data_IF_142098163322
#
_entry.id   IF_142098163322
#
_cell.length_a   1.000
_cell.length_b   1.000
_cell.length_c   1.000
_cell.angle_alpha   90.00
_cell.angle_beta   90.00
_cell.angle_gamma   90.00
#
_symmetry.space_group_name_H-M   'P 1'
#
loop_
_entity.id
_entity.type
_entity.pdbx_description
1 polymer ?
#
# COMPACT_ATOMS: atom_id res chain seq x y z
N UNK A 1 3.88 35.71 5.26
CA UNK A 1 2.65 36.34 6.23
C UNK A 1 1.51 35.94 6.56
N UNK A 2 0.93 35.00 5.89
CA UNK A 2 -0.45 34.37 6.56
C UNK A 2 0.53 32.86 6.84
N UNK A 3 1.67 32.54 7.38
CA UNK A 3 2.11 31.28 7.87
C UNK A 3 2.08 31.29 9.43
N UNK A 4 3.26 32.79 9.17
CA UNK A 4 3.67 33.15 10.55
C UNK A 4 2.30 33.59 11.45
N UNK A 5 1.13 34.44 10.81
CA UNK A 5 -0.32 34.62 11.41
C UNK A 5 -0.70 33.60 12.44
N UNK A 6 -0.92 32.36 11.33
CA UNK A 6 -1.42 30.70 11.19
C UNK A 6 -0.76 30.12 12.69
N UNK A 7 0.61 30.57 12.78
CA UNK A 7 1.06 29.92 13.73
C UNK A 7 1.02 30.49 15.12
N UNK A 8 0.96 32.23 14.95
CA UNK A 8 0.67 32.51 16.41
C UNK A 8 -0.08 32.36 17.02
N UNK A 9 -1.39 32.32 15.83
CA UNK A 9 -3.06 31.97 16.43
C UNK A 9 -2.86 30.46 16.82
N UNK A 10 -2.27 29.37 16.10
CA UNK A 10 -2.17 28.23 16.55
C UNK A 10 -1.34 28.18 17.95
N UNK A 11 -0.41 28.91 18.07
CA UNK A 11 0.33 28.46 19.75
C UNK A 11 -0.68 29.53 20.70
N UNK A 12 -1.19 29.95 19.89
CA UNK A 12 -2.78 30.78 20.97
C UNK A 12 -3.94 29.93 21.75
N UNK A 13 -3.87 29.03 21.07
CA UNK A 13 -4.83 27.67 21.14
C UNK A 13 -6.07 27.46 20.43
N UNK A 14 -5.78 28.28 18.96
CA UNK A 14 -6.95 28.20 18.00
C UNK A 14 -6.26 27.12 17.23
N UNK A 15 -7.78 26.19 17.19
CA UNK A 15 -7.50 24.63 16.49
C UNK A 15 -7.75 25.18 15.04
N UNK A 16 -8.70 26.06 14.57
CA UNK A 16 -8.66 26.01 13.32
C UNK A 16 -7.28 27.21 12.42
N UNK A 17 -6.93 27.83 13.71
CA UNK A 17 -5.64 28.09 12.18
C UNK A 17 -4.89 26.99 12.18
N UNK A 18 -4.41 26.12 13.40
CA UNK A 18 -3.99 24.74 13.37
C UNK A 18 -4.31 23.66 12.32
N UNK A 19 -5.28 24.10 12.00
CA UNK A 19 -6.18 22.91 10.91
C UNK A 19 -5.67 23.54 9.52
N UNK A 20 -5.99 25.02 9.61
CA UNK A 20 -5.58 25.48 8.38
C UNK A 20 -4.05 25.79 8.08
N UNK A 21 -3.22 25.50 8.87
CA UNK A 21 -1.53 25.54 8.91
C UNK A 21 -1.12 23.65 8.37
N UNK A 22 -1.85 23.09 9.40
CA UNK A 22 -1.28 21.45 8.79
C UNK A 22 -1.89 20.93 8.00
N UNK A 23 -3.04 20.88 7.69
CA UNK A 23 -3.86 20.87 6.74
C UNK A 23 -3.41 20.20 5.83
N UNK A 24 -2.71 21.02 4.35
CA UNK A 24 -2.25 20.88 3.56
C UNK A 24 -0.55 19.26 3.07
N UNK A 25 -0.78 19.33 4.54
CA UNK A 25 0.35 18.17 4.77
C UNK A 25 -0.18 16.74 5.11
N UNK A 26 -1.75 16.63 5.62
CA UNK A 26 -2.45 15.55 6.05
C UNK A 26 -2.23 14.53 5.21
N UNK A 27 -2.42 14.67 3.97
CA UNK A 27 -2.61 13.78 2.82
C UNK A 27 -1.20 13.14 2.44
N UNK A 28 -0.22 14.33 2.75
CA UNK A 28 1.50 13.81 2.20
C UNK A 28 1.98 12.90 3.22
N UNK A 29 1.87 13.19 4.57
CA UNK A 29 2.08 12.07 5.95
C UNK A 29 1.18 10.72 5.74
N UNK A 30 -0.04 11.15 5.67
CA UNK A 30 -0.61 9.76 5.45
C UNK A 30 0.06 8.36 4.38
N UNK A 31 0.18 9.02 3.15
CA UNK A 31 1.37 8.35 1.87
C UNK A 31 2.41 7.55 3.15
N UNK A 32 3.34 8.82 3.42
CA UNK A 32 4.42 8.38 3.95
C UNK A 32 3.76 7.14 5.35
N UNK A 33 3.12 7.39 6.24
CA UNK A 33 2.98 6.91 7.14
C UNK A 33 2.38 5.33 6.27
N UNK A 34 1.43 4.92 5.60
CA UNK A 34 1.69 3.80 4.91
C UNK A 34 2.68 3.36 4.39
N UNK A 35 3.50 3.98 3.83
CA UNK A 35 4.84 3.34 3.31
C UNK A 35 5.55 2.77 4.57
N UNK A 36 5.74 3.42 5.71
CA UNK A 36 6.00 3.45 6.76
C UNK A 36 5.57 1.98 7.61
N UNK A 37 3.81 1.48 7.24
CA UNK A 37 3.38 0.48 8.16
C UNK A 37 2.77 0.06 7.19
N UNK A 38 2.26 -0.45 6.12
CA UNK A 38 1.73 -1.74 4.95
C UNK A 38 0.55 -1.49 5.41
N UNK A 39 -0.02 -0.53 6.24
CA UNK A 39 -1.80 -0.91 6.64
C UNK A 39 -2.24 1.05 6.57
N UNK A 40 -3.14 0.60 5.80
CA UNK A 40 -4.50 1.89 5.39
C UNK A 40 -4.40 2.23 7.21
N UNK A 41 -5.35 1.59 7.72
CA UNK A 41 -6.03 1.94 8.87
C UNK A 41 -4.80 2.03 10.01
N UNK A 42 -3.62 1.67 10.20
CA UNK A 42 -2.41 1.99 11.15
C UNK A 42 -1.75 3.51 10.66
N UNK A 43 -1.85 3.61 9.56
CA UNK A 43 -1.31 5.01 8.80
C UNK A 43 -2.18 5.86 9.19
N UNK A 44 -4.03 5.73 9.17
CA UNK A 44 -4.70 6.74 9.45
C UNK A 44 -4.23 7.47 11.05
N UNK A 45 -4.54 6.09 12.05
CA UNK A 45 -4.21 6.26 13.23
C UNK A 45 -2.90 7.13 13.81
N UNK A 46 -1.62 6.81 12.79
CA UNK A 46 -0.53 7.16 12.81
C UNK A 46 -0.44 8.38 12.66
N UNK A 47 -1.22 8.96 11.63
CA UNK A 47 -1.53 10.73 11.20
C UNK A 47 -2.41 11.68 12.28
N UNK A 48 -3.47 10.51 12.71
CA UNK A 48 -4.16 11.01 13.92
C UNK A 48 -3.14 11.60 15.16
N UNK A 49 -2.54 10.66 15.43
CA UNK A 49 -1.40 10.80 17.14
C UNK A 49 0.26 11.79 16.19
N UNK A 50 0.42 11.93 15.18
CA UNK A 50 0.78 12.82 14.70
C UNK A 50 0.39 14.55 15.04
N UNK A 51 -0.98 14.28 14.27
CA UNK A 51 -1.62 15.35 14.50
C UNK A 51 -2.17 16.12 16.05
N UNK A 52 -2.24 14.76 16.85
CA UNK A 52 -2.35 15.41 18.12
C UNK A 52 -1.45 15.57 19.34
N UNK A 53 0.04 14.58 18.34
CA UNK A 53 1.02 15.51 19.28
C UNK A 53 2.34 16.35 18.39
N UNK A 54 1.16 16.99 17.33
CA UNK A 54 1.81 18.16 16.73
C UNK A 54 1.18 19.44 17.32
N UNK A 55 0.03 19.46 17.90
CA UNK A 55 -1.08 20.55 18.75
C UNK A 55 -0.64 20.46 19.59
N UNK A 56 -0.01 19.52 20.40
CA UNK A 56 0.57 19.23 21.95
C UNK A 56 1.94 20.39 22.26
N UNK A 57 2.42 20.11 20.92
CA UNK A 57 4.05 20.67 20.34
C UNK A 57 4.54 22.20 19.76
N UNK A 58 3.12 22.59 18.94
CA UNK A 58 3.37 23.47 18.42
C UNK A 58 3.81 24.85 19.18
N UNK A 59 3.70 25.15 20.26
CA UNK A 59 4.15 26.33 21.16
C UNK A 59 5.58 25.85 21.59
N UNK A 60 6.52 24.84 21.15
CA UNK A 60 7.85 24.65 21.04
C UNK A 60 8.44 24.53 19.72
N UNK A 61 7.40 24.34 18.81
CA UNK A 61 8.19 24.32 17.51
C UNK A 61 8.95 26.05 17.04
N UNK A 62 10.17 25.76 16.55
CA UNK A 62 10.82 26.88 16.33
C UNK A 62 11.23 26.73 14.59
N UNK A 63 10.61 27.72 13.74
CA UNK A 63 10.58 27.52 12.46
C UNK A 63 12.13 28.03 11.82
N UNK A 64 13.36 28.55 12.68
CA UNK A 64 14.90 29.09 12.16
C UNK A 64 15.40 27.21 12.56
N UNK A 65 14.76 26.41 13.25
CA UNK A 65 15.52 25.07 13.43
C UNK A 65 15.06 24.23 12.15
N UNK A 66 13.20 23.95 12.06
CA UNK A 66 13.20 23.23 10.75
C UNK A 66 12.01 23.75 10.22
N UNK A 67 11.86 23.28 8.80
CA UNK A 67 10.48 23.52 8.41
C UNK A 67 9.12 22.99 9.01
N UNK A 68 7.82 23.61 8.67
CA UNK A 68 6.98 22.82 9.71
C UNK A 68 6.60 21.45 9.19
N UNK A 69 7.11 21.19 7.51
CA UNK A 69 7.05 20.06 7.19
C UNK A 69 8.01 18.74 7.32
N UNK A 70 9.08 19.34 7.61
CA UNK A 70 10.74 18.48 8.20
C UNK A 70 10.20 18.12 9.89
N UNK A 71 8.84 19.13 10.97
CA UNK A 71 8.53 18.95 12.21
C UNK A 71 7.19 17.88 12.00
N UNK A 72 6.70 17.99 11.44
CA UNK A 72 5.27 17.11 11.06
C UNK A 72 5.66 16.01 10.76
N UNK A 73 6.98 15.89 9.89
CA UNK A 73 7.46 14.31 9.40
C UNK A 73 8.38 13.25 10.48
N UNK A 74 9.13 14.20 11.28
CA UNK A 74 9.94 13.90 12.40
C UNK A 74 8.91 13.26 13.06
N UNK A 75 7.56 13.48 13.77
CA UNK A 75 6.66 13.56 14.28
C UNK A 75 6.06 12.11 13.92
N UNK A 76 5.49 12.13 12.73
CA UNK A 76 4.96 10.81 11.98
C UNK A 76 5.69 10.21 11.72
N UNK A 77 7.28 9.84 11.55
CA UNK A 77 8.42 8.95 11.33
C UNK A 77 8.38 8.41 13.28
N UNK A 78 8.43 8.76 14.20
CA UNK A 78 8.35 8.49 15.42
C UNK A 78 7.38 7.52 15.53
N UNK A 79 6.25 8.14 14.92
CA UNK A 79 5.28 7.65 15.45
C UNK A 79 4.71 6.25 14.72
N UNK A 80 5.18 5.68 13.44
CA UNK A 80 5.11 5.12 12.23
C UNK A 80 6.38 4.12 13.41
N UNK A 81 7.71 3.94 13.92
CA UNK A 81 8.58 3.67 14.77
C UNK A 81 8.19 2.90 15.89
N UNK A 82 7.69 3.29 16.85
CA UNK A 82 6.67 2.92 17.74
C UNK A 82 5.95 2.04 17.19
N UNK A 83 4.68 2.10 16.38
CA UNK A 83 3.93 1.17 15.82
C UNK A 83 4.53 -0.17 15.38
N UNK A 84 5.53 -0.19 14.80
CA UNK A 84 6.44 -1.15 14.25
C UNK A 84 6.88 -1.74 15.21
N UNK A 85 7.31 -1.36 16.44
CA UNK A 85 8.26 -1.95 17.63
C UNK A 85 7.12 -2.75 17.98
N UNK A 86 5.68 -2.07 18.68
CA UNK A 86 4.73 -2.80 19.20
C UNK A 86 4.28 -3.82 18.38
N UNK A 87 4.16 -4.12 16.84
CA UNK A 87 3.55 -4.94 16.40
C UNK A 87 4.43 -6.11 16.28
N UNK A 88 5.96 -6.01 16.29
CA UNK A 88 7.01 -7.29 16.27
C UNK A 88 6.93 -8.09 17.86
N UNK A 89 6.41 -7.12 18.62
CA UNK A 89 6.05 -7.74 20.11
C UNK A 89 4.63 -8.50 20.29
N UNK A 90 3.28 -8.75 19.24
CA UNK A 90 2.53 -9.19 19.17
C UNK A 90 2.78 -10.63 18.63
N UNK A 91 2.49 -11.37 19.42
CA UNK A 91 2.78 -12.98 18.65
C UNK A 91 1.90 -13.29 17.53
N UNK A 92 2.96 -14.32 16.48
CA UNK A 92 2.23 -14.71 15.41
C UNK A 92 0.77 -15.16 15.60
N UNK A 93 0.28 -15.03 14.85
CA UNK A 93 -1.03 -15.57 14.30
C UNK A 93 -0.48 -17.16 13.94
N UNK A 94 -1.01 -18.03 14.88
CA UNK A 94 -1.02 -19.91 14.31
C UNK A 94 -1.99 -19.81 13.04
N UNK A 95 -1.20 -20.21 12.24
CA UNK A 95 -2.41 -20.83 10.75
C UNK A 95 -2.07 -21.73 10.73
N UNK A 96 -3.50 -22.29 10.92
CA UNK A 96 -3.77 -23.98 10.87
C UNK A 96 -3.60 -24.21 9.04
N UNK A 97 -2.96 -24.86 8.38
CA UNK A 97 -2.89 -25.32 7.32
C UNK A 97 -3.36 -27.07 6.56
N UNK A 98 -3.17 -27.36 7.97
CA UNK A 98 -3.62 -28.84 7.79
C UNK A 98 -5.18 -29.06 7.28
N UNK A 99 -6.07 -28.33 7.37
CA UNK A 99 -7.17 -28.03 7.02
C UNK A 99 -7.70 -27.59 5.69
N UNK A 100 -6.52 -27.57 4.85
CA UNK A 100 -6.31 -26.41 3.83
C UNK A 100 -6.68 -27.42 2.65
N UNK A 101 -7.84 -27.43 2.24
CA UNK A 101 -8.48 -28.09 0.54
C UNK A 101 -7.35 -27.95 -0.17
N UNK A 102 -7.28 -28.80 -1.11
CA UNK A 102 -5.87 -28.66 -2.30
C UNK A 102 -6.73 -27.56 -3.42
N UNK A 103 -6.14 -27.21 -3.97
CA UNK A 103 -4.15 -27.38 -4.06
C UNK A 103 -3.81 -26.64 -2.61
N UNK A 104 -2.72 -27.19 -1.78
CA UNK A 104 -1.71 -26.92 -0.81
C UNK A 104 -1.45 -25.67 -1.31
N UNK A 105 -1.34 -24.84 -0.18
CA UNK A 105 -0.63 -22.91 -0.61
C UNK A 105 0.84 -22.98 -0.45
N UNK A 106 1.68 -22.45 -0.89
CA UNK A 106 3.02 -22.41 -0.74
C UNK A 106 3.49 -21.60 0.79
N UNK A 107 4.07 -21.90 1.45
CA UNK A 107 4.15 -21.41 2.90
C UNK A 107 5.20 -19.99 2.71
N UNK A 108 4.71 -19.02 3.55
CA UNK A 108 5.87 -17.92 3.22
C UNK A 108 6.64 -17.65 4.13
N UNK A 109 7.61 -16.93 4.77
CA UNK A 109 8.55 -17.21 5.57
C UNK A 109 8.25 -16.13 6.65
N UNK A 110 7.74 -15.45 6.75
CA UNK A 110 6.89 -14.20 7.40
C UNK A 110 5.48 -13.39 7.15
N UNK A 111 4.71 -13.61 7.64
CA UNK A 111 3.76 -13.05 7.59
C UNK A 111 3.83 -11.53 6.95
N UNK A 112 3.46 -10.88 6.14
CA UNK A 112 3.35 -9.41 5.10
C UNK A 112 1.94 -8.58 5.93
N UNK A 113 2.21 -8.05 6.72
CA UNK A 113 0.27 -7.56 7.66
C UNK A 113 1.01 -6.49 6.38
N UNK A 114 -0.65 -6.45 5.29
CA UNK A 114 -0.16 -5.25 4.04
C UNK A 114 -2.45 -5.24 4.18
N UNK A 115 -2.39 -3.70 4.03
CA UNK A 115 -3.92 -3.29 3.82
C UNK A 115 -3.26 -2.50 2.04
N UNK A 116 -4.00 -2.87 1.18
CA UNK A 116 -4.34 -1.58 0.29
C UNK A 116 -4.57 -0.28 0.40
N UNK A 117 -3.99 0.42 -0.20
CA UNK A 117 -4.31 2.50 -0.30
C UNK A 117 -5.24 2.76 -1.58
N UNK A 118 -5.75 3.56 -1.00
CA UNK A 118 -7.23 3.96 -2.44
C UNK A 118 -5.91 5.21 -3.07
N UNK A 119 -6.32 5.24 -4.14
CA UNK A 119 -5.73 5.71 -5.49
C UNK A 119 -6.39 6.86 -5.35
N UNK A 120 -7.79 7.28 -5.08
CA UNK A 120 -8.53 8.44 -4.75
C UNK A 120 -7.54 9.53 -3.95
N UNK A 121 -6.71 9.18 -2.81
CA UNK A 121 -6.38 9.71 -1.83
C UNK A 121 -4.39 9.77 -2.22
N UNK A 122 -3.90 9.63 -3.14
CA UNK A 122 -3.16 10.23 -4.43
C UNK A 122 -3.15 11.56 -4.79
N UNK A 123 -4.08 11.51 -4.91
CA UNK A 123 -4.31 12.64 -5.94
C UNK A 123 -4.64 13.88 -5.23
N UNK A 124 -3.69 15.20 -5.44
CA UNK A 124 -3.37 16.07 -4.70
C UNK A 124 -2.45 15.64 -3.07
N UNK A 125 -1.61 14.95 -3.25
CA UNK A 125 -0.46 14.63 -2.00
C UNK A 125 0.74 15.86 -2.54
N UNK A 126 0.93 15.91 -4.00
CA UNK A 126 1.67 16.82 -4.45
C UNK A 126 0.96 18.51 -4.69
N UNK A 127 1.01 19.63 -4.15
CA UNK A 127 0.16 20.41 -4.79
C UNK A 127 0.74 21.45 -5.87
N UNK A 128 1.07 20.23 -6.75
CA UNK A 128 0.89 20.65 -8.19
C UNK A 128 1.39 19.24 -8.74
N UNK A 129 0.34 19.36 -10.38
CA UNK A 129 -0.30 18.02 -10.92
C UNK A 129 0.96 17.37 -11.47
N UNK A 130 1.63 16.45 -11.03
CA UNK A 130 3.03 15.90 -11.32
C UNK A 130 3.13 15.73 -12.89
N UNK A 131 4.11 15.85 -13.49
CA UNK A 131 4.53 15.54 -14.72
C UNK A 131 4.45 13.49 -15.14
N UNK A 132 4.42 13.15 -15.92
CA UNK A 132 4.08 11.75 -16.34
C UNK A 132 5.16 11.28 -15.75
N UNK A 133 6.66 11.24 -15.47
CA UNK A 133 7.40 10.42 -15.32
C UNK A 133 7.40 10.98 -13.45
N UNK A 134 7.46 12.07 -13.13
CA UNK A 134 6.64 12.00 -11.31
C UNK A 134 6.00 11.42 -11.19
N UNK A 135 4.40 10.68 -12.15
CA UNK A 135 3.06 10.60 -11.52
C UNK A 135 3.70 8.77 -11.60
N UNK A 136 4.45 8.34 -12.64
CA UNK A 136 5.08 6.66 -12.23
C UNK A 136 6.30 6.24 -11.66
N UNK A 137 7.10 7.42 -11.07
CA UNK A 137 7.66 7.52 -9.88
C UNK A 137 7.13 7.05 -8.71
N UNK A 138 6.03 8.10 -8.19
CA UNK A 138 5.13 8.03 -6.96
C UNK A 138 4.29 6.79 -7.07
N UNK A 139 3.63 6.09 -8.12
CA UNK A 139 3.02 4.67 -8.73
C UNK A 139 3.87 4.18 -8.00
N UNK A 140 5.19 4.08 -8.11
CA UNK A 140 6.25 2.66 -8.17
C UNK A 140 6.27 2.78 -6.55
N UNK A 141 6.46 4.05 -6.26
CA UNK A 141 6.82 4.38 -4.75
C UNK A 141 5.58 3.73 -3.50
N UNK A 142 4.67 3.67 -4.61
CA UNK A 142 3.77 3.02 -3.55
C UNK A 142 2.80 1.26 -3.83
N UNK A 143 3.53 1.24 -4.82
CA UNK A 143 3.15 -0.59 -5.33
C UNK A 143 3.40 -1.15 -3.88
N UNK A 144 2.13 -2.26 -4.16
CA UNK A 144 1.81 -3.35 -3.06
C UNK A 144 3.71 -3.82 -3.39
N UNK A 145 4.13 -4.57 -4.31
CA UNK A 145 5.49 -4.74 -4.36
C UNK A 145 6.28 -4.53 -3.57
N UNK A 146 6.46 -2.71 -4.01
CA UNK A 146 7.22 -1.85 -3.07
C UNK A 146 6.98 -1.84 -1.54
N UNK A 147 6.34 -1.35 -1.22
CA UNK A 147 5.22 -1.65 0.55
C UNK A 147 5.66 -2.77 0.89
N UNK A 148 4.96 -4.03 0.14
CA UNK A 148 6.16 -5.48 0.72
C UNK A 148 7.48 -5.28 1.13
N UNK A 149 8.38 -5.09 -0.26
CA UNK A 149 9.42 -5.05 -0.02
C UNK A 149 10.31 -4.53 1.33
N UNK A 150 9.23 -2.98 1.37
CA UNK A 150 9.44 -2.51 2.97
C UNK A 150 9.20 -2.72 4.24
N UNK A 151 8.21 -3.60 4.14
CA UNK A 151 7.89 -4.26 5.01
C UNK A 151 8.89 -5.24 6.23
N UNK A 152 9.73 -5.75 4.93
CA UNK A 152 10.71 -6.88 5.39
C UNK A 152 11.88 -6.20 5.85
N UNK A 153 11.83 -4.83 5.70
CA UNK A 153 13.40 -4.40 6.00
C UNK A 153 13.37 -3.88 7.64
N UNK A 154 14.43 -3.93 8.66
CA UNK A 154 14.55 -2.87 9.87
C UNK A 154 13.64 -1.62 9.77
N UNK A 155 12.66 -1.76 10.42
CA UNK A 155 12.62 0.13 10.73
C UNK A 155 12.73 1.45 10.63
N UNK A 156 13.90 1.25 11.05
CA UNK A 156 14.85 2.48 10.90
C UNK A 156 15.59 2.36 9.69
N UNK A 157 16.00 1.20 8.48
CA UNK A 157 16.54 1.25 7.36
C UNK A 157 14.87 1.53 6.34
N UNK A 158 13.76 1.41 6.72
CA UNK A 158 12.56 2.28 5.79
C UNK A 158 12.73 3.24 6.06
N UNK A 159 12.57 3.92 7.25
CA UNK A 159 12.67 5.34 7.69
C UNK A 159 13.62 6.37 7.17
N UNK A 160 14.89 5.96 7.32
CA UNK A 160 15.92 6.38 6.18
C UNK A 160 15.48 6.10 4.94
N UNK A 161 15.32 5.11 4.02
CA UNK A 161 15.08 4.80 2.45
C UNK A 161 13.47 6.00 2.12
N UNK A 162 12.61 5.82 2.94
CA UNK A 162 11.72 6.30 2.77
C UNK A 162 12.15 8.03 2.51
N UNK A 163 12.66 8.78 3.60
CA UNK A 163 12.58 9.78 3.59
C UNK A 163 13.88 10.40 3.16
N UNK A 164 15.48 10.04 2.60
CA UNK A 164 15.92 10.20 1.70
C UNK A 164 15.65 9.72 -0.13
N UNK A 165 15.05 8.64 -0.19
CA UNK A 165 15.23 8.33 -1.58
C UNK A 165 13.66 8.94 -2.03
N UNK A 166 12.54 9.04 -1.40
CA UNK A 166 11.27 8.77 -1.88
C UNK A 166 10.42 10.68 -1.19
N UNK A 167 11.07 10.67 -0.37
CA UNK A 167 10.49 12.35 0.03
C UNK A 167 12.08 13.26 0.12
N UNK A 168 12.97 12.98 -0.58
CA UNK A 168 13.96 13.74 -1.23
C UNK A 168 14.77 15.00 0.60
N UNK A 169 14.39 14.08 1.37
CA UNK A 169 15.10 15.13 2.82
C UNK A 169 16.28 15.05 2.87
N UNK A 170 17.40 16.03 2.92
CA UNK A 170 18.66 15.90 3.38
C UNK A 170 19.51 15.31 4.21
N UNK A 171 20.25 14.37 4.01
CA UNK A 171 21.23 13.52 5.12
C UNK A 171 21.24 14.02 6.53
N UNK A 172 21.34 15.34 7.06
CA UNK A 172 21.41 15.79 8.04
C UNK A 172 19.93 15.95 9.06
N UNK A 173 19.16 16.85 7.61
CA UNK A 173 17.03 16.42 8.20
C UNK A 173 16.68 14.88 8.62
N UNK A 174 17.53 13.94 7.84
CA UNK A 174 17.08 12.55 7.96
C UNK A 174 17.87 12.18 9.93
N UNK A 175 18.78 12.54 9.78
CA UNK A 175 19.48 12.28 10.97
C UNK A 175 19.38 12.86 12.33
N UNK A 176 18.59 14.26 11.82
CA UNK A 176 18.02 15.00 13.17
C UNK A 176 16.72 14.44 13.62
N UNK A 177 16.22 13.62 12.54
CA UNK A 177 14.95 13.42 12.63
C UNK A 177 14.47 11.91 13.27
N UNK A 178 15.75 11.38 12.99
CA UNK A 178 15.47 10.10 13.80
C UNK A 178 16.87 9.72 14.87
N UNK A 179 17.16 10.73 15.35
CA UNK A 179 18.16 11.04 16.60
C UNK A 179 19.44 10.28 16.08
N UNK A 180 20.30 10.38 15.70
CA UNK A 180 21.11 9.46 14.58
C UNK A 180 22.18 10.20 14.33
N UNK A 181 23.81 9.80 14.46
CA UNK A 181 24.90 10.40 13.48
C UNK A 181 24.55 10.59 12.00
N UNK A 182 25.08 11.29 11.09
CA UNK A 182 24.99 11.38 9.79
C UNK A 182 25.15 10.00 9.48
N UNK A 183 26.95 9.69 9.69
CA UNK A 183 27.16 8.29 9.37
C UNK A 183 26.49 7.28 9.50
N UNK A 184 25.44 6.58 10.70
CA UNK A 184 24.69 5.67 10.79
C UNK A 184 23.28 5.65 9.93
N UNK A 185 23.15 7.20 9.78
CA UNK A 185 21.98 7.52 9.07
C UNK A 185 22.03 6.64 7.25
N UNK A 186 23.77 7.22 6.79
CA UNK A 186 24.07 6.98 5.36
C UNK A 186 24.00 5.51 5.31
N UNK A 187 24.79 4.81 6.62
CA UNK A 187 24.95 3.16 6.74
C UNK A 187 23.63 2.53 6.22
N UNK A 188 22.68 3.02 6.79
CA UNK A 188 20.88 2.28 7.25
C UNK A 188 20.40 2.50 5.63
N UNK A 189 21.03 3.75 5.02
CA UNK A 189 20.45 3.95 3.28
C UNK A 189 21.09 2.84 2.77
N UNK A 190 22.53 3.10 2.77
CA UNK A 190 22.95 1.88 1.67
C UNK A 190 23.07 0.39 2.22
N UNK A 191 22.29 -0.15 3.26
CA UNK A 191 22.15 -1.38 3.48
C UNK A 191 20.44 -1.43 3.03
N UNK A 192 19.97 -0.63 3.63
CA UNK A 192 18.71 -0.61 2.86
C UNK A 192 18.39 -0.74 0.96
N UNK A 193 19.05 -0.22 0.17
CA UNK A 193 19.24 -0.19 -0.99
C UNK A 193 19.73 -1.46 -1.55
N UNK A 194 20.80 -1.66 -0.61
CA UNK A 194 21.34 -3.24 -1.36
C UNK A 194 20.60 -4.25 -1.22
N UNK A 195 19.67 -4.03 -0.07
CA UNK A 195 18.78 -4.95 0.39
C UNK A 195 17.15 -5.30 -0.45
N UNK A 196 16.92 -4.31 -0.93
CA UNK A 196 15.76 -4.03 -1.86
C UNK A 196 16.91 -3.76 -3.30
N UNK A 197 17.79 -3.96 -4.07
CA UNK A 197 18.40 -4.47 -5.08
C UNK A 197 18.41 -5.59 -5.26
N UNK A 198 18.45 -6.75 -4.43
CA UNK A 198 18.77 -8.00 -4.26
C UNK A 198 17.34 -8.73 -4.56
N UNK A 199 15.84 -7.71 -3.83
CA UNK A 199 15.06 -8.65 -3.75
C UNK A 199 14.74 -8.09 -5.86
N UNK A 200 14.95 -7.29 -6.02
CA UNK A 200 14.19 -6.40 -7.67
C UNK A 200 15.17 -7.11 -8.89
N UNK A 201 16.37 -8.12 -8.22
CA UNK A 201 17.17 -9.28 -9.06
C UNK A 201 16.26 -10.19 -9.34
N UNK A 202 15.34 -10.65 -8.48
CA UNK A 202 14.14 -11.37 -8.65
C UNK A 202 13.21 -11.43 -9.53
N UNK A 203 12.99 -10.12 -9.71
CA UNK A 203 11.70 -9.80 -10.69
C UNK A 203 12.54 -9.23 -12.03
N UNK A 204 13.99 -9.38 -11.87
CA UNK A 204 14.70 -9.14 -13.40
C UNK A 204 14.37 -9.81 -14.25
N UNK A 205 13.93 -9.31 -15.62
CA UNK A 205 13.64 -9.73 -17.14
C UNK A 205 12.03 -9.48 -16.96
N UNK A 206 11.12 -8.87 -15.91
CA UNK A 206 9.95 -8.74 -16.51
C UNK A 206 9.80 -7.30 -16.88
N UNK A 207 9.29 -7.89 -18.35
CA UNK A 207 8.14 -6.38 -19.27
C UNK A 207 7.93 -5.78 -17.92
N UNK A 208 8.15 -3.89 -18.10
CA UNK A 208 7.38 -3.01 -17.13
C UNK A 208 6.09 -3.01 -17.16
N UNK A 209 4.65 -2.32 -16.63
CA UNK A 209 3.68 -2.80 -16.84
C UNK A 209 3.72 -1.47 -17.91
N UNK A 210 1.81 -1.36 -18.74
CA UNK A 210 1.54 -0.50 -19.21
C UNK A 210 1.33 0.68 -18.12
N UNK A 211 1.26 1.84 -19.16
CA UNK A 211 1.39 3.21 -18.13
C UNK A 211 -0.46 3.05 -17.55
N UNK A 212 -0.36 3.73 -16.56
CA UNK A 212 -1.55 3.93 -15.44
C UNK A 212 -2.39 4.77 -15.95
N UNK A 213 -4.10 3.92 -16.26
CA UNK A 213 -5.31 3.84 -17.03
C UNK A 213 -4.76 4.57 -18.15
N UNK A 214 -3.79 3.48 -19.07
CA UNK A 214 -3.60 3.78 -20.43
C UNK A 214 -4.63 2.63 -21.35
N UNK A 215 -4.89 2.63 -22.46
CA UNK A 215 -5.87 1.46 -23.01
C UNK A 215 -5.23 0.29 -22.73
N UNK A 216 -3.62 -0.09 -22.70
CA UNK A 216 -3.38 -1.20 -23.20
C UNK A 216 -3.69 -1.73 -21.15
N UNK A 217 -3.48 -1.30 -20.34
CA UNK A 217 -4.02 -1.43 -19.35
C UNK A 217 -5.63 -2.07 -19.23
N UNK A 218 -6.30 -0.64 -19.58
CA UNK A 218 -7.74 -1.38 -19.96
C UNK A 218 -8.50 -2.35 -20.15
N UNK A 219 -7.28 -2.88 -21.38
CA UNK A 219 -7.81 -4.01 -22.33
C UNK A 219 -7.10 -5.37 -21.21
N UNK A 220 -6.77 -5.24 -20.99
CA UNK A 220 -6.17 -6.34 -19.86
C UNK A 220 -6.90 -6.62 -18.79
N UNK A 221 -7.20 -5.47 -17.95
CA UNK A 221 -8.51 -5.31 -16.95
C UNK A 221 -9.35 -6.03 -17.48
N UNK A 222 -9.90 -5.58 -18.36
CA UNK A 222 -11.47 -5.64 -19.02
C UNK A 222 -11.36 -7.20 -19.34
N UNK A 223 -10.18 -8.38 -19.91
CA UNK A 223 -10.23 -9.33 -20.26
C UNK A 223 -10.07 -10.10 -19.01
N UNK A 224 -9.35 -9.71 -18.02
CA UNK A 224 -9.06 -10.48 -16.59
C UNK A 224 -11.01 -10.20 -16.07
N UNK A 225 -11.48 -9.20 -15.80
CA UNK A 225 -13.12 -9.26 -15.38
C UNK A 225 -14.00 -10.14 -16.38
N UNK A 226 -13.65 -10.21 -17.75
CA UNK A 226 -14.72 -11.01 -18.36
C UNK A 226 -14.45 -12.56 -18.41
N UNK A 227 -13.00 -13.15 -17.95
CA UNK A 227 -12.69 -14.42 -17.94
C UNK A 227 -13.18 -14.42 -16.43
N UNK A 228 -13.27 -13.92 -15.53
CA UNK A 228 -13.70 -14.50 -13.94
C UNK A 228 -15.03 -14.33 -13.88
N UNK A 229 -15.49 -13.76 -14.53
CA UNK A 229 -17.26 -13.33 -14.41
C UNK A 229 -17.99 -14.46 -15.28
N UNK A 230 -17.21 -14.83 -16.28
CA UNK A 230 -17.38 -15.96 -17.50
C UNK A 230 -17.28 -17.28 -16.66
N UNK A 231 -16.04 -17.49 -15.33
CA UNK A 231 -15.22 -18.64 -15.40
C UNK A 231 -15.03 -19.20 -16.05
N UNK A 232 -14.31 -18.32 -17.51
CA UNK A 232 -13.65 -18.80 -18.46
C UNK A 232 -11.72 -19.10 -17.98
N UNK A 233 -11.18 -20.79 -17.94
CA UNK A 233 -10.43 -20.72 -17.24
C UNK A 233 -9.05 -20.38 -18.18
N UNK A 234 -9.67 -21.04 -19.31
CA UNK A 234 -8.53 -20.69 -20.22
C UNK A 234 -8.20 -19.60 -20.73
N UNK A 235 -9.52 -18.70 -20.90
CA UNK A 235 -8.91 -17.14 -21.30
C UNK A 235 -8.12 -16.81 -20.05
N UNK A 236 -8.50 -16.91 -18.62
CA UNK A 236 -8.03 -16.44 -17.65
C UNK A 236 -6.70 -16.92 -17.52
N UNK A 237 -5.87 -17.78 -17.57
CA UNK A 237 -4.81 -18.65 -17.49
C UNK A 237 -3.95 -18.02 -18.83
N UNK A 238 -4.28 -17.64 -19.90
CA UNK A 238 -3.54 -16.79 -21.25
C UNK A 238 -3.39 -15.53 -20.43
N UNK A 239 -3.85 -14.24 -19.58
CA UNK A 239 -3.22 -13.55 -18.98
C UNK A 239 -2.29 -13.90 -18.07
N UNK A 240 -1.99 -14.87 -17.70
CA UNK A 240 -0.60 -15.16 -15.96
C UNK A 240 0.42 -15.49 -17.22
N UNK A 241 1.17 -15.22 -16.34
CA UNK A 241 3.00 -15.09 -16.50
C UNK A 241 3.27 -16.76 -15.95
N UNK A 242 4.15 -16.82 -16.66
CA UNK A 242 4.62 -18.39 -15.85
C UNK A 242 5.18 -18.18 -14.83
N UNK A 243 5.58 -17.20 -14.07
CA UNK A 243 5.48 -17.25 -12.39
C UNK A 243 5.05 -16.33 -11.70
N UNK A 244 3.55 -16.51 -12.44
CA UNK A 244 2.16 -15.38 -11.34
C UNK A 244 2.40 -16.13 -9.97
N UNK A 245 1.80 -14.95 -9.17
CA UNK A 245 1.61 -15.16 -7.78
C UNK A 245 0.10 -14.68 -7.68
N UNK A 246 -0.58 -15.79 -6.23
CA UNK A 246 -1.45 -15.30 -5.70
C UNK A 246 -0.85 -14.84 -4.20
N UNK A 247 -1.09 -13.85 -3.52
CA UNK A 247 -0.90 -13.26 -2.20
C UNK A 247 -1.86 -13.05 -1.62
N UNK A 248 -2.30 -13.65 0.17
CA UNK A 248 -3.34 -13.40 0.93
C UNK A 248 -3.27 -12.35 2.12
N UNK A 249 -2.70 -11.40 1.65
CA UNK A 249 -1.83 -10.42 3.53
C UNK A 249 -3.60 -10.60 4.55
N UNK A 250 -3.10 -10.84 5.99
CA UNK A 250 -1.92 -11.37 6.08
C UNK A 250 -1.34 -12.47 6.52
N UNK A 251 -2.15 -13.98 5.58
CA UNK A 251 -1.89 -14.74 6.14
C UNK A 251 -0.52 -15.32 5.15
N UNK A 252 0.15 -16.04 5.99
CA UNK A 252 1.75 -16.37 5.72
C UNK A 252 1.70 -17.43 4.69
N UNK A 253 0.89 -17.58 3.40
CA UNK A 253 1.01 -18.37 2.56
C UNK A 253 0.18 -18.04 1.33
N UNK A 254 0.67 -18.44 0.25
CA UNK A 254 0.00 -17.98 -1.04
C UNK A 254 -0.22 -19.44 -2.16
N UNK A 255 0.12 -18.89 -4.04
CA UNK A 255 0.02 -19.64 -4.44
C UNK A 255 1.18 -19.02 -5.85
N UNK A 256 2.27 -19.84 -6.11
CA UNK A 256 3.07 -19.58 -6.34
C UNK A 256 3.26 -20.43 -7.96
N UNK A 257 3.37 -20.19 -9.12
CA UNK A 257 3.62 -20.44 -10.79
C UNK A 257 2.04 -20.99 -11.42
N UNK A 258 1.96 -20.70 -12.46
CA UNK A 258 0.84 -21.04 -13.02
C UNK A 258 0.16 -22.29 -12.92
N UNK A 259 0.64 -23.29 -12.26
CA UNK A 259 0.16 -24.45 -12.47
C UNK A 259 -0.81 -24.38 -11.15
N UNK A 260 -0.08 -24.22 -9.87
CA UNK A 260 -1.02 -24.16 -8.73
C UNK A 260 -2.16 -22.77 -8.79
N UNK A 261 -1.77 -21.68 -9.51
CA UNK A 261 -3.03 -20.83 -9.13
C UNK A 261 -4.26 -21.16 -10.10
N UNK A 262 -4.05 -22.08 -11.64
CA UNK A 262 -4.96 -22.30 -12.33
C UNK A 262 -5.79 -23.10 -11.45
N UNK A 263 -5.14 -24.17 -10.64
CA UNK A 263 -5.84 -25.12 -10.00
C UNK A 263 -6.74 -24.20 -8.92
N UNK A 264 -5.89 -23.52 -7.92
CA UNK A 264 -7.04 -22.54 -7.25
C UNK A 264 -7.88 -21.93 -7.87
N UNK A 265 -7.70 -21.07 -9.39
CA UNK A 265 -8.75 -20.67 -10.03
C UNK A 265 -9.84 -21.49 -10.42
N UNK A 266 -9.51 -22.93 -10.83
CA UNK A 266 -10.12 -24.22 -10.97
C UNK A 266 -11.08 -24.46 -9.89
N UNK A 267 -10.85 -24.13 -8.89
CA UNK A 267 -11.53 -24.62 -7.48
C UNK A 267 -12.13 -23.79 -7.33
N UNK A 268 -11.98 -22.49 -7.41
CA UNK A 268 -13.17 -21.30 -7.30
C UNK A 268 -14.10 -21.49 -8.28
N UNK A 269 -14.06 -21.93 -9.79
CA UNK A 269 -14.96 -21.64 -10.81
C UNK A 269 -15.87 -23.20 -9.92
N UNK A 270 -15.42 -24.60 -10.14
CA UNK A 270 -15.82 -25.92 -9.91
C UNK A 270 -17.02 -25.83 -8.81
N UNK A 271 -16.85 -24.77 -7.66
CA UNK A 271 -17.45 -24.32 -6.72
C UNK A 271 -19.08 -23.89 -7.05
N UNK A 272 -19.82 -23.89 -8.81
CA UNK A 272 -20.42 -23.45 -9.17
C UNK A 272 -20.63 -21.90 -8.62
N UNK A 273 -19.66 -21.13 -7.97
CA UNK A 273 -19.82 -19.61 -7.88
C UNK A 273 -19.98 -18.74 -9.10
N UNK A 274 -20.33 -17.74 -8.89
CA UNK A 274 -20.37 -16.72 -9.88
C UNK A 274 -20.41 -15.16 -9.13
N UNK A 275 -19.18 -14.63 -9.52
CA UNK A 275 -18.68 -13.41 -8.76
C UNK A 275 -18.95 -12.21 -10.05
N UNK A 276 -19.29 -10.78 -9.97
CA UNK A 276 -19.29 -9.95 -10.33
C UNK A 276 -18.09 -9.04 -9.76
N UNK A 277 -17.17 -8.44 -10.84
CA UNK A 277 -16.09 -7.86 -10.64
C UNK A 277 -16.65 -6.00 -10.37
N UNK A 278 -16.42 -5.17 -9.73
CA UNK A 278 -16.53 -3.85 -9.78
C UNK A 278 -14.85 -3.33 -9.75
N UNK A 279 -14.13 -2.71 -10.99
CA UNK A 279 -12.75 -2.29 -10.57
C UNK A 279 -13.06 -0.91 -10.46
N UNK A 280 -11.56 -0.53 -9.61
CA UNK A 280 -11.54 0.59 -8.73
C UNK A 280 -9.57 0.32 -9.03
N UNK A 281 -9.40 1.28 -8.24
CA UNK A 281 -7.67 1.63 -8.34
C UNK A 281 -7.22 1.44 -6.78
N UNK A 282 -6.03 1.12 -6.63
CA UNK A 282 -5.29 0.57 -5.99
C UNK A 282 -3.75 0.51 -5.53
N UNK A 283 -3.06 0.99 -4.90
CA UNK A 283 -1.61 1.38 -5.16
C UNK A 283 -1.34 1.00 -6.15
N UNK A 284 -2.05 2.59 -7.03
CA UNK A 284 -0.92 2.65 -8.48
C UNK A 284 -1.46 1.71 -9.30
N UNK A 285 -2.35 0.18 -9.25
CA UNK A 285 -2.66 -1.18 -9.82
C UNK A 285 -3.78 -0.78 -10.04
N UNK A 286 -4.12 -1.69 -10.91
CA UNK A 286 -5.61 -2.04 -11.44
C UNK A 286 -5.82 -2.75 -10.08
N UNK A 287 -7.49 -2.74 -9.72
CA UNK A 287 -7.97 -3.63 -8.39
C UNK A 287 -9.53 -3.71 -9.00
N UNK A 288 -10.03 -4.87 -7.89
CA UNK A 288 -11.51 -4.81 -7.95
C UNK A 288 -12.13 -5.29 -6.70
N UNK A 289 -13.51 -4.81 -6.26
CA UNK A 289 -14.15 -5.46 -5.05
C UNK A 289 -14.94 -6.40 -6.07
N UNK A 290 -14.69 -7.84 -5.05
CA UNK A 290 -15.60 -9.09 -5.76
C UNK A 290 -16.35 -9.43 -4.74
N UNK A 291 -17.76 -9.89 -5.75
CA UNK A 291 -18.93 -10.18 -5.14
C UNK A 291 -19.26 -11.11 -5.43
N UNK A 292 -19.71 -11.98 -4.59
CA UNK A 292 -20.22 -13.43 -5.34
C UNK A 292 -21.76 -12.91 -4.95
N UNK A 293 -22.31 -13.69 -6.29
CA UNK A 293 -24.11 -13.71 -6.46
C UNK A 293 -24.32 -14.86 -5.13
N UNK A 294 -25.65 -14.39 -4.45
CA UNK A 294 -26.42 -15.49 -4.09
C UNK A 294 -27.77 -15.65 -4.26
N UNK A 295 -28.38 -16.86 -4.00
CA UNK A 295 -29.51 -17.70 -4.82
C UNK A 295 -30.66 -16.54 -5.09
N UNK A 296 -30.63 -15.43 -3.97
CA UNK A 296 -31.86 -14.53 -4.47
C UNK A 296 -31.25 -13.32 -5.25
N UNK A 297 -30.35 -13.67 -6.34
CA UNK A 297 -30.01 -12.20 -6.64
C UNK A 297 -29.20 -11.18 -6.27
N UNK A 298 -29.05 -11.37 -5.04
CA UNK A 298 -28.14 -10.34 -4.08
C UNK A 298 -26.37 -10.48 -4.63
N UNK A 299 -25.67 -9.59 -4.21
CA UNK A 299 -24.10 -9.56 -4.58
C UNK A 299 -23.60 -9.47 -3.18
N UNK A 300 -22.83 -10.01 -2.50
CA UNK A 300 -22.48 -9.99 -1.53
C UNK A 300 -20.76 -9.90 -1.47
N UNK A 301 -19.95 -8.94 -0.82
CA UNK A 301 -18.93 -8.58 -1.06
C UNK A 301 -17.94 -10.27 -0.38
N UNK A 302 -16.79 -10.26 -1.06
CA UNK A 302 -15.74 -11.45 -0.75
C UNK A 302 -14.37 -11.66 -0.33
N UNK A 303 -14.16 -10.28 -1.34
CA UNK A 303 -12.84 -9.89 -1.22
C UNK A 303 -12.68 -8.97 -1.95
N UNK A 304 -10.62 -8.09 -1.84
CA UNK A 304 -10.52 -7.16 -2.91
C UNK A 304 -9.25 -7.79 -3.39
N UNK A 305 -9.43 -7.45 -4.85
CA UNK A 305 -8.22 -8.09 -5.23
C UNK A 305 -7.65 -6.85 -5.88
N UNK A 306 -5.88 -6.48 -5.77
CA UNK A 306 -5.22 -5.87 -6.58
C UNK A 306 -4.21 -6.41 -7.73
N UNK A 307 -4.21 -6.33 -9.03
CA UNK A 307 -3.34 -6.82 -9.77
C UNK A 307 -1.42 -6.38 -9.91
N UNK A 308 -0.84 -7.29 -10.35
CA UNK A 308 0.24 -6.90 -10.86
C UNK A 308 0.80 -7.16 -11.80
N UNK A 309 1.03 -6.54 -12.98
CA UNK A 309 0.62 -6.53 -14.33
C UNK A 309 2.56 -6.31 -14.54
N UNK A 310 3.03 -7.21 -15.77
CA UNK A 310 4.32 -7.42 -16.07
C UNK A 310 4.02 -7.29 -18.04
N UNK A 311 4.38 -6.03 -18.26
CA UNK A 311 3.83 -6.21 -20.18
C UNK A 311 2.11 -6.21 -20.33
N UNK A 312 2.22 -7.04 -21.31
CA UNK A 312 0.57 -7.50 -21.20
C UNK A 312 -0.45 -8.37 -20.39
N UNK A 313 0.88 -9.26 -19.56
CA UNK A 313 0.38 -10.02 -18.55
C UNK A 313 -0.30 -9.92 -16.83
N UNK A 314 -0.55 -10.86 -16.21
CA UNK A 314 -0.43 -10.74 -14.93
C UNK A 314 0.17 -11.50 -14.09
N UNK A 315 1.62 -11.14 -13.29
CA UNK A 315 2.07 -11.60 -12.77
C UNK A 315 1.94 -11.72 -11.79
N UNK A 316 0.78 -11.06 -10.84
CA UNK A 316 0.37 -11.09 -9.53
C UNK A 316 -0.74 -10.87 -9.42
N UNK A 317 -1.49 -11.80 -8.30
CA UNK A 317 -2.88 -11.34 -7.54
C UNK A 317 -2.78 -11.18 -5.80
N UNK A 318 -2.82 -9.62 -5.15
CA UNK A 318 -3.07 -9.77 -4.13
C UNK A 318 -4.23 -9.24 -4.00
N UNK A 319 -4.85 -10.39 -2.63
CA UNK A 319 -5.93 -10.71 -2.45
C UNK A 319 -6.55 -10.62 -0.95
N UNK A 320 -6.99 -9.71 -0.45
CA UNK A 320 -7.38 -8.70 0.45
C UNK A 320 -9.17 -9.59 0.92
N UNK A 321 -9.01 -9.26 2.16
CA UNK A 321 -9.98 -9.18 2.95
C UNK A 321 -11.49 -8.65 2.47
N UNK A 322 -12.87 -8.98 2.79
CA UNK A 322 -13.86 -8.09 2.09
C UNK A 322 -13.80 -6.03 2.95
N UNK A 323 -13.15 -6.58 4.41
CA UNK A 323 -13.04 -5.87 5.46
C UNK A 323 -12.77 -4.77 4.64
N UNK A 324 -11.61 -3.99 3.71
CA UNK A 324 -10.82 -2.83 3.17
C UNK A 324 -12.23 -2.53 2.09
N UNK A 325 -13.06 -2.84 1.55
CA UNK A 325 -14.08 -2.62 0.60
C UNK A 325 -14.30 -0.91 1.11
N UNK A 326 -14.86 -0.55 2.04
CA UNK A 326 -15.46 0.55 2.43
C UNK A 326 -14.63 1.75 2.04
N UNK A 327 -12.94 1.76 2.39
CA UNK A 327 -12.11 2.72 2.04
C UNK A 327 -11.72 2.86 0.73
N UNK A 328 -12.76 1.79 0.19
CA UNK A 328 -12.55 2.59 -1.87
C UNK A 328 -14.23 2.97 -2.23
N UNK A 329 -14.81 3.01 -1.18
CA UNK A 329 -16.06 3.63 -1.20
C UNK A 329 -17.26 2.59 -1.97
N UNK A 330 -16.64 1.19 -1.59
CA UNK A 330 -17.13 -0.16 -2.53
C UNK A 330 -18.02 -0.42 -1.32
N UNK A 331 -19.57 -0.79 -1.43
CA UNK A 331 -20.52 -1.11 -0.49
C UNK A 331 -20.38 -3.00 -0.19
N UNK A 332 -20.86 -3.08 0.95
CA UNK A 332 -20.36 -4.61 1.25
C UNK A 332 -21.91 -5.09 0.45
N UNK A 333 -22.77 -4.71 0.18
CA UNK A 333 -23.79 -5.74 -0.58
C UNK A 333 -23.98 -4.76 -2.24
N UNK A 334 -24.13 -5.51 -3.23
CA UNK A 334 -24.62 -4.78 -4.04
C UNK A 334 -26.32 -4.71 -4.60
N UNK A 335 -27.31 -4.16 -5.18
CA UNK A 335 -28.58 -4.87 -5.30
C UNK A 335 -27.96 -5.93 -6.94
N UNK A 336 -29.98 -6.75 -6.53
CA UNK A 336 -29.82 -7.39 -7.63
C UNK A 336 -30.31 -6.23 -8.85
N UNK A 337 -29.48 -6.90 -9.63
CA UNK A 337 -29.69 -6.44 -10.96
C UNK A 337 -31.01 -7.48 -11.63
#
# INVERSE_FOLDING_TARGET
MVTAELLSRARAGDGEAFRELTGPHRRELQVHCYRMLGSFADAEDAVQETMLAAWQGIGGFAEERASLRTWLYKIATSRCLNARRAARRRPARQWDMSQSEPPVPTPRDEPVWLQPFPDALLEGAAGVPPGPEARYEQAEAISLAFVTALQLLPPRQVAVLILRDVLGFHASEVAGMLEVTLESANSALKRARASLQRRQQTAAGRQPPPAAGSPAEDAIVARFARAWESADLDALVALLTDDVFIAMPPEPFGYEGRDLVTRYCTRQFAAGRRYGLVPVRANGQPAFGTYQRGPDGSRHATAFWVLTLAGDQICGITRFEASVLPCFGLPRSLPSR
#
